data_IF_951733428402
#
_entry.id   IF_951733428402
#
_cell.length_a   1.000
_cell.length_b   1.000
_cell.length_c   1.000
_cell.angle_alpha   90.00
_cell.angle_beta   90.00
_cell.angle_gamma   90.00
#
_symmetry.space_group_name_H-M   'P 1'
#
loop_
_entity.id
_entity.type
_entity.pdbx_description
1 polymer ?
#
# COMPACT_ATOMS: atom_id res chain seq x y z
N UNK A 1 -16.47 7.64 4.85
CA UNK A 1 -17.89 6.67 5.23
C UNK A 1 -17.18 5.08 5.93
N UNK A 2 -18.25 4.21 6.88
CA UNK A 2 -17.40 3.14 7.66
C UNK A 2 -17.58 2.18 6.80
N UNK A 3 -17.36 1.14 7.68
CA UNK A 3 -17.99 -0.20 6.80
C UNK A 3 -19.05 -0.35 6.37
N UNK A 4 -19.74 -0.14 6.65
CA UNK A 4 -21.39 0.09 5.94
C UNK A 4 -21.82 0.62 4.93
N UNK A 5 -20.88 1.55 4.52
CA UNK A 5 -21.93 2.18 3.58
C UNK A 5 -22.38 3.69 4.39
N UNK A 6 -22.19 3.67 5.29
CA UNK A 6 -23.04 4.98 6.27
C UNK A 6 -21.77 5.72 6.66
N UNK A 7 -22.47 7.15 7.40
CA UNK A 7 -21.23 8.08 8.18
C UNK A 7 -20.22 8.51 7.07
N UNK A 8 -20.46 9.23 5.66
CA UNK A 8 -20.43 9.34 5.01
C UNK A 8 -18.95 11.14 5.26
N UNK A 9 -17.76 10.87 5.86
CA UNK A 9 -17.11 11.66 6.05
C UNK A 9 -15.43 11.88 5.34
N UNK A 10 -14.97 13.39 4.91
CA UNK A 10 -13.73 13.40 4.07
C UNK A 10 -12.72 13.02 5.75
N UNK A 11 -11.70 12.27 5.14
CA UNK A 11 -10.38 11.62 5.92
C UNK A 11 -9.38 12.24 5.81
N UNK A 12 -9.30 12.72 4.19
CA UNK A 12 -7.82 13.21 4.31
C UNK A 12 -8.14 14.58 2.76
N UNK A 13 -7.41 15.27 2.80
CA UNK A 13 -7.18 16.34 1.53
C UNK A 13 -6.31 16.16 0.34
N UNK A 14 -5.78 15.16 0.62
CA UNK A 14 -4.76 14.41 -0.06
C UNK A 14 -4.87 13.28 -1.34
N UNK A 15 -6.20 13.16 -1.30
CA UNK A 15 -6.75 11.87 -2.23
C UNK A 15 -6.32 10.49 -1.67
N UNK A 16 -6.86 9.72 -2.67
CA UNK A 16 -6.27 8.32 -2.44
C UNK A 16 -7.43 7.29 -3.33
N UNK A 17 -6.94 6.12 -3.73
CA UNK A 17 -7.99 5.44 -5.01
C UNK A 17 -8.09 4.01 -3.74
N UNK A 18 -8.56 3.14 -4.64
CA UNK A 18 -9.15 2.05 -4.52
C UNK A 18 -9.50 1.52 -2.42
N UNK A 19 -10.23 2.49 -1.69
CA UNK A 19 -10.32 2.13 -0.20
C UNK A 19 -10.35 0.56 -0.05
N UNK A 20 -9.93 0.26 1.02
CA UNK A 20 -10.63 -1.27 1.41
C UNK A 20 -10.55 -1.24 2.76
N UNK A 21 -11.62 -1.42 3.55
CA UNK A 21 -11.66 -1.76 4.75
C UNK A 21 -10.74 -3.04 5.41
N UNK A 22 -10.47 -2.48 6.58
CA UNK A 22 -10.12 -4.07 7.70
C UNK A 22 -11.09 -4.82 7.91
N UNK A 23 -10.19 -5.78 8.66
CA UNK A 23 -11.34 -6.91 9.03
C UNK A 23 -11.66 -6.43 10.29
N UNK A 24 -11.06 -5.84 11.03
CA UNK A 24 -11.52 -5.13 12.59
C UNK A 24 -12.51 -3.83 12.47
N UNK A 25 -12.61 -3.15 11.48
CA UNK A 25 -13.36 -2.10 11.10
C UNK A 25 -12.57 -0.62 11.65
N UNK A 26 -11.08 -0.97 12.13
CA UNK A 26 -10.67 -0.20 12.79
C UNK A 26 -9.51 0.88 11.97
N UNK A 27 -9.35 0.52 10.84
CA UNK A 27 -8.65 0.81 9.62
C UNK A 27 -9.50 0.72 7.64
N UNK A 28 -8.95 1.54 7.04
CA UNK A 28 -9.14 0.86 5.81
C UNK A 28 -7.20 1.21 5.20
N UNK A 29 -7.51 0.36 3.88
CA UNK A 29 -6.01 0.90 2.82
C UNK A 29 -6.43 1.63 1.64
N UNK A 30 -5.72 2.64 1.51
CA UNK A 30 -5.75 3.22 -0.03
C UNK A 30 -4.37 3.66 -0.86
N UNK A 31 -4.71 3.65 -2.70
CA UNK A 31 -3.74 3.82 -2.55
C UNK A 31 -3.14 5.33 -2.48
N UNK A 32 -2.29 6.52 -2.38
CA UNK A 32 -1.83 7.49 -2.75
C UNK A 32 -0.74 8.21 -3.71
N UNK A 33 -1.33 8.33 -4.87
CA UNK A 33 -0.13 9.43 -5.73
C UNK A 33 0.32 10.08 -4.98
N UNK A 34 2.07 9.64 -4.59
CA UNK A 34 2.75 10.19 -4.24
C UNK A 34 3.49 11.14 -5.11
N UNK A 35 3.90 11.12 -6.22
CA UNK A 35 4.81 12.08 -7.63
C UNK A 35 5.87 11.96 -7.02
N UNK A 36 6.83 10.40 -6.43
CA UNK A 36 8.18 10.54 -6.38
C UNK A 36 8.64 9.77 -7.15
N UNK A 37 8.63 9.21 -8.19
CA UNK A 37 8.98 8.39 -9.61
C UNK A 37 8.20 7.83 -10.36
N UNK A 38 8.02 7.31 -11.31
CA UNK A 38 7.09 6.27 -12.45
C UNK A 38 7.45 4.81 -11.48
N UNK A 39 8.00 3.99 -11.19
CA UNK A 39 8.25 3.18 -10.09
C UNK A 39 7.47 3.05 -8.67
N UNK A 40 7.43 4.59 -8.11
CA UNK A 40 6.94 4.47 -6.80
C UNK A 40 5.57 5.73 -6.67
N UNK A 41 5.13 6.07 -8.00
CA UNK A 41 3.78 6.64 -8.05
C UNK A 41 2.60 6.37 -6.96
N UNK A 42 2.36 4.67 -6.75
CA UNK A 42 1.28 4.63 -6.38
C UNK A 42 1.36 3.72 -4.92
N UNK A 43 1.15 4.60 -3.71
CA UNK A 43 1.51 3.79 -2.41
C UNK A 43 0.61 3.48 -1.78
N UNK A 44 0.59 2.33 -0.92
CA UNK A 44 -0.16 1.91 0.06
C UNK A 44 -0.59 2.36 1.15
N UNK A 45 -1.02 2.99 1.49
CA UNK A 45 -1.58 3.86 2.91
C UNK A 45 -2.59 2.81 3.76
N UNK A 46 -2.21 3.04 5.41
CA UNK A 46 -2.89 2.87 6.24
C UNK A 46 -3.53 3.72 6.97
N UNK A 47 -5.05 3.92 7.00
CA UNK A 47 -5.28 5.06 7.44
C UNK A 47 -5.88 4.45 8.86
N UNK A 48 -5.39 5.21 10.19
CA UNK A 48 -6.14 4.25 11.24
C UNK A 48 -7.50 5.13 12.23
N UNK A 49 -8.38 4.52 12.18
CA UNK A 49 -9.68 5.02 12.27
C UNK A 49 -9.82 5.99 13.91
N UNK A 50 -8.87 5.08 14.91
CA UNK A 50 -8.72 5.73 16.27
C UNK A 50 -7.55 6.96 16.49
N UNK A 51 -6.38 6.68 15.39
CA UNK A 51 -5.68 7.38 16.08
C UNK A 51 -5.97 9.01 14.62
N UNK A 52 -6.80 8.92 13.59
CA UNK A 52 -6.92 9.72 12.30
C UNK A 52 -5.75 9.96 11.65
N UNK A 53 -4.78 9.04 11.80
CA UNK A 53 -3.51 9.06 11.11
C UNK A 53 -3.72 8.25 9.55
N UNK A 54 -2.83 8.52 8.83
CA UNK A 54 -2.56 8.15 7.69
C UNK A 54 -1.05 7.70 7.54
N UNK A 55 -0.69 6.03 7.51
CA UNK A 55 0.80 6.14 7.02
C UNK A 55 1.22 5.04 6.20
N UNK A 56 2.20 5.26 5.54
CA UNK A 56 2.76 4.49 4.50
C UNK A 56 2.68 2.88 4.70
N UNK A 57 2.43 1.74 4.51
CA UNK A 57 2.67 0.42 4.46
C UNK A 57 4.29 0.25 4.26
N UNK A 58 4.86 0.99 3.20
CA UNK A 58 6.33 0.78 2.56
C UNK A 58 6.87 2.63 2.55
N UNK A 59 7.16 2.97 4.42
CA UNK A 59 7.83 4.51 4.11
C UNK A 59 8.95 4.35 3.21
N UNK A 60 9.93 3.63 3.24
CA UNK A 60 11.56 2.86 2.92
C UNK A 60 10.98 2.53 0.83
N UNK A 61 10.31 2.83 0.77
CA UNK A 61 10.28 2.74 -1.02
C UNK A 61 11.41 2.82 -1.48
N UNK A 62 12.38 1.84 -1.81
CA UNK A 62 13.71 2.38 -2.85
C UNK A 62 13.29 2.99 -3.79
N UNK A 63 14.01 4.15 -4.11
CA UNK A 63 13.31 4.93 -5.56
C UNK A 63 13.71 4.31 -6.72
N UNK A 64 14.50 3.03 -6.72
CA UNK A 64 14.70 2.32 -7.68
C UNK A 64 14.37 0.28 -6.77
N UNK A 65 14.15 -0.29 -8.01
CA UNK A 65 14.00 -1.74 -8.10
C UNK A 65 15.18 -2.18 -7.54
N UNK A 66 15.72 -2.66 -6.61
CA UNK A 66 16.90 -3.04 -6.31
C UNK A 66 17.50 -4.45 -8.04
N UNK A 67 18.86 -3.84 -7.67
CA UNK A 67 19.14 -4.61 -8.99
C UNK A 67 19.50 -5.95 -9.17
N UNK A 68 18.23 -6.79 -9.98
CA UNK A 68 18.12 -7.92 -10.16
C UNK A 68 19.21 -9.17 -9.79
N UNK A 69 19.36 -9.54 -9.47
CA UNK A 69 21.23 -10.66 -9.29
C UNK A 69 21.21 -11.25 -11.13
N UNK A 70 22.24 -11.25 -11.67
CA UNK A 70 21.88 -11.62 -12.77
C UNK A 70 21.46 -12.94 -13.06
N UNK A 71 20.55 -13.31 -13.86
CA UNK A 71 19.72 -14.70 -13.77
C UNK A 71 21.24 -15.87 -13.60
N UNK A 72 22.29 -16.27 -14.22
CA UNK A 72 23.36 -16.55 -14.29
C UNK A 72 23.62 -17.18 -12.39
N UNK A 73 23.18 -16.31 -10.92
CA UNK A 73 23.43 -16.41 -9.94
C UNK A 73 22.16 -16.66 -9.30
N UNK A 74 21.16 -16.38 -9.63
CA UNK A 74 19.85 -17.04 -9.20
C UNK A 74 19.58 -18.34 -8.68
N UNK A 75 19.11 -18.89 -7.85
CA UNK A 75 19.20 -20.74 -7.71
C UNK A 75 17.39 -20.43 -8.83
N UNK A 76 17.08 -21.08 -9.48
CA UNK A 76 16.12 -21.58 -9.92
C UNK A 76 15.23 -22.43 -9.01
N UNK A 77 14.19 -21.65 -8.43
CA UNK A 77 13.13 -22.49 -7.34
C UNK A 77 12.26 -23.62 -8.17
N UNK A 78 13.58 -24.84 -8.74
CA UNK A 78 12.48 -26.01 -9.03
C UNK A 78 12.71 -26.43 -7.72
N UNK A 79 11.02 -26.51 -7.44
CA UNK A 79 10.52 -28.22 -6.65
C UNK A 79 10.28 -28.60 -7.25
N UNK A 80 10.76 -30.03 -7.31
CA UNK A 80 9.91 -31.48 -7.36
C UNK A 80 8.62 -32.38 -7.25
N UNK A 81 8.16 -31.01 -5.67
CA UNK A 81 7.25 -31.77 -4.66
C UNK A 81 6.13 -31.22 -5.00
N UNK A 82 6.09 -30.26 -5.69
CA UNK A 82 4.07 -29.50 -6.04
C UNK A 82 3.62 -29.97 -7.65
#
# INVERSE_FOLDING_TARGET
MDHRGENVRQITERGGENPRWTPDDDAFLFKRDVHQGEGARYVPYRFDLTTQEAKPLWPALPDSVPEFPPLSTQEPLFNPDL
#
